data_IF_677089887901
#
_entry.id   IF_677089887901
#
_cell.length_a   1.000
_cell.length_b   1.000
_cell.length_c   1.000
_cell.angle_alpha   90.00
_cell.angle_beta   90.00
_cell.angle_gamma   90.00
#
_symmetry.space_group_name_H-M   'P 1'
#
loop_
_entity.id
_entity.type
_entity.pdbx_description
1 polymer ?
#
# COMPACT_ATOMS: atom_id res chain seq x y z
N UNK A 1 -6.27 -7.70 -7.12
CA UNK A 1 -6.39 -6.47 -7.91
C UNK A 1 -4.78 -5.84 -7.64
N UNK A 2 -4.32 -5.33 -9.12
CA UNK A 2 -2.82 -4.80 -8.87
C UNK A 2 -3.29 -3.25 -8.55
N UNK A 3 -2.72 -2.33 -7.87
CA UNK A 3 -2.47 -0.75 -7.91
C UNK A 3 -0.96 -0.23 -8.35
N UNK A 4 -0.62 0.25 -8.85
CA UNK A 4 0.15 1.20 -9.46
C UNK A 4 0.23 2.50 -8.51
N UNK A 5 0.77 2.53 -7.34
CA UNK A 5 -0.04 3.30 -6.48
C UNK A 5 1.39 4.92 -6.19
N UNK A 6 2.75 3.95 -7.20
CA UNK A 6 3.47 5.18 -7.70
C UNK A 6 4.46 4.32 -8.52
N UNK A 7 5.16 5.00 -9.53
CA UNK A 7 6.42 4.78 -10.49
C UNK A 7 6.79 3.42 -10.18
N UNK A 8 7.57 3.50 -8.65
CA UNK A 8 8.23 1.79 -8.35
C UNK A 8 7.23 1.39 -7.60
N UNK A 9 6.42 1.62 -7.06
CA UNK A 9 5.55 0.46 -5.92
C UNK A 9 4.24 0.46 -6.31
N UNK A 10 3.97 -0.53 -6.25
CA UNK A 10 2.42 -1.35 -6.40
C UNK A 10 1.85 -2.00 -5.29
N UNK A 11 0.63 -1.51 -4.70
CA UNK A 11 0.06 -2.25 -4.44
C UNK A 11 -1.00 -3.40 -4.43
N UNK A 12 -0.89 -4.71 -4.02
CA UNK A 12 -1.92 -5.57 -4.46
C UNK A 12 -2.19 -6.47 -3.35
N UNK A 13 -3.48 -7.52 -3.58
CA UNK A 13 -3.73 -8.08 -2.81
C UNK A 13 -3.83 -9.76 -3.41
N UNK A 14 -3.23 -9.81 -4.41
CA UNK A 14 -2.91 -11.00 -5.26
C UNK A 14 -1.76 -11.66 -4.94
N UNK A 15 -0.62 -11.33 -4.19
CA UNK A 15 0.64 -11.60 -3.45
C UNK A 15 0.87 -13.19 -2.95
N UNK A 16 1.40 -13.57 -2.91
CA UNK A 16 1.28 -15.20 -2.14
C UNK A 16 1.54 -15.06 -0.43
N UNK A 17 2.27 -13.79 -0.25
CA UNK A 17 2.45 -13.18 0.89
C UNK A 17 1.10 -12.04 1.95
N UNK A 18 0.02 -12.18 0.86
CA UNK A 18 -1.31 -11.87 1.17
C UNK A 18 -2.15 -12.74 1.79
N UNK A 19 -1.25 -12.98 3.47
CA UNK A 19 -2.13 -13.91 3.69
C UNK A 19 -3.26 -13.18 4.67
N UNK A 20 -4.51 -13.97 4.50
CA UNK A 20 -5.54 -13.81 5.30
C UNK A 20 -6.52 -12.47 4.23
N UNK A 21 -6.28 -11.99 3.00
CA UNK A 21 -6.55 -11.32 2.14
C UNK A 21 -6.17 -9.56 2.76
N UNK A 22 -5.27 -9.52 3.65
CA UNK A 22 -4.41 -8.53 4.12
C UNK A 22 -3.86 -8.14 2.61
N UNK A 23 -3.72 -6.62 1.92
CA UNK A 23 -2.87 -6.22 0.51
C UNK A 23 -1.32 -5.55 1.19
N UNK A 24 -0.98 -6.34 0.17
CA UNK A 24 0.83 -5.90 0.41
C UNK A 24 1.21 -4.78 -0.35
N UNK A 25 2.41 -4.16 -0.24
CA UNK A 25 2.94 -3.53 -0.84
C UNK A 25 4.30 -4.17 -1.62
N UNK A 26 4.67 -3.77 -3.08
CA UNK A 26 5.73 -4.37 -3.36
C UNK A 26 6.19 -3.14 -4.18
N UNK A 27 7.84 -3.39 -4.02
CA UNK A 27 8.48 -2.69 -5.32
C UNK A 27 8.93 -3.15 -6.42
N UNK A 28 8.34 -2.53 -7.19
CA UNK A 28 8.57 -3.25 -8.84
C UNK A 28 10.01 -3.97 -9.28
N UNK A 29 11.05 -3.25 -8.74
CA UNK A 29 12.04 -4.25 -9.39
C UNK A 29 12.57 -5.09 -8.49
N UNK A 30 12.82 -5.14 -6.98
CA UNK A 30 12.90 -6.64 -6.13
C UNK A 30 11.77 -7.51 -5.80
N UNK A 31 10.71 -7.15 -6.13
CA UNK A 31 9.16 -7.79 -5.99
C UNK A 31 8.76 -8.02 -4.62
N UNK A 32 9.88 -7.04 -3.03
CA UNK A 32 9.94 -7.39 -2.33
C UNK A 32 8.67 -7.30 -1.49
N UNK A 33 7.51 -8.19 -0.84
CA UNK A 33 6.67 -8.02 -0.41
C UNK A 33 6.44 -7.11 1.02
N UNK A 34 6.06 -5.96 1.60
CA UNK A 34 5.98 -5.18 2.19
C UNK A 34 4.78 -5.15 3.26
N UNK A 35 3.97 -5.56 4.12
CA UNK A 35 3.08 -5.59 5.31
C UNK A 35 3.21 -4.17 5.93
N UNK A 36 2.15 -3.47 6.19
CA UNK A 36 1.89 -2.34 6.31
C UNK A 36 2.77 -1.90 7.57
N UNK A 37 2.73 -2.65 8.51
CA UNK A 37 3.93 -2.38 9.76
C UNK A 37 5.26 -1.93 9.33
N UNK A 38 6.03 -2.49 8.11
CA UNK A 38 7.26 -2.75 7.96
C UNK A 38 7.35 -1.61 7.33
N UNK A 39 9.17 -1.06 8.12
CA UNK A 39 9.47 0.07 7.84
C UNK A 39 10.11 0.37 6.37
N UNK A 40 9.79 1.28 5.58
CA UNK A 40 10.09 1.12 4.38
C UNK A 40 11.03 2.81 3.76
N UNK A 41 11.62 2.79 3.11
CA UNK A 41 12.07 4.19 2.40
C UNK A 41 11.63 4.37 0.63
N UNK A 42 10.43 4.93 0.53
CA UNK A 42 9.83 5.04 -0.78
C UNK A 42 10.44 5.87 -1.98
N UNK A 43 11.67 6.47 -1.01
CA UNK A 43 11.60 7.61 -1.52
C UNK A 43 13.13 8.40 -1.17
N UNK A 44 14.21 8.59 -2.13
CA UNK A 44 15.34 9.08 -1.48
C UNK A 44 15.11 10.73 -0.20
N UNK A 45 14.17 11.26 -0.63
CA UNK A 45 13.72 12.64 0.08
C UNK A 45 12.50 12.33 1.41
N UNK A 46 12.51 11.05 1.57
CA UNK A 46 11.36 10.54 2.10
C UNK A 46 12.57 9.72 3.86
N UNK A 47 11.70 9.78 5.13
CA UNK A 47 12.49 9.57 6.25
C UNK A 47 12.31 7.68 5.89
N UNK A 48 12.43 6.89 6.79
CA UNK A 48 12.44 5.44 6.87
C UNK A 48 11.13 5.44 7.83
N UNK A 49 9.64 5.29 7.48
CA UNK A 49 8.42 5.63 7.74
C UNK A 49 7.59 3.72 7.65
N UNK A 50 6.67 3.66 8.36
CA UNK A 50 5.48 2.31 8.53
C UNK A 50 5.22 2.63 6.75
N UNK A 51 5.25 1.10 5.97
CA UNK A 51 4.69 1.20 4.66
C UNK A 51 3.32 1.47 4.84
N UNK A 52 2.11 1.67 5.52
CA UNK A 52 0.58 1.92 5.84
C UNK A 52 1.11 3.65 5.44
N UNK A 53 2.26 4.32 5.66
CA UNK A 53 2.04 5.61 5.70
C UNK A 53 2.92 6.58 4.58
N UNK A 54 3.92 5.77 4.25
CA UNK A 54 4.25 5.67 2.09
C UNK A 54 3.01 5.57 1.64
N UNK A 55 2.17 4.51 1.92
CA UNK A 55 0.99 4.39 0.80
C UNK A 55 0.43 5.26 1.23
N UNK A 56 -0.88 6.02 2.51
CA UNK A 56 -1.00 6.75 2.62
C UNK A 56 -0.64 8.55 1.84
N UNK A 57 0.93 8.66 1.70
CA UNK A 57 1.27 9.68 1.30
C UNK A 57 1.39 9.49 -0.07
N UNK A 58 1.63 8.22 -0.72
CA UNK A 58 1.56 8.28 -1.76
C UNK A 58 -0.02 7.79 -2.72
N UNK A 59 -0.91 8.18 -1.88
CA UNK A 59 -2.68 8.24 -2.34
C UNK A 59 -2.94 9.20 -2.35
N UNK A 60 -2.28 10.12 -1.59
CA UNK A 60 -2.69 11.84 -1.62
C UNK A 60 -2.44 12.27 -3.15
N UNK A 61 -1.15 12.02 -3.63
CA UNK A 61 -0.89 12.48 -4.69
C UNK A 61 -1.43 12.19 -6.21
N UNK A 62 -2.14 10.82 -6.15
CA UNK A 62 -3.10 10.04 -6.66
C UNK A 62 -4.52 10.86 -6.71
N UNK A 63 -5.08 11.32 -7.74
CA UNK A 63 -6.36 12.12 -7.61
C UNK A 63 -7.59 11.18 -8.57
N UNK A 64 -6.83 10.55 -9.65
CA UNK A 64 -7.33 9.31 -10.69
C UNK A 64 -7.85 7.96 -9.86
N UNK A 65 -7.53 7.62 -8.52
CA UNK A 65 -7.84 6.44 -8.09
C UNK A 65 -9.43 6.15 -8.49
N UNK A 66 -9.87 4.89 -8.82
CA UNK A 66 -11.00 4.38 -8.41
C UNK A 66 -11.58 4.51 -7.20
N UNK A 67 -12.88 4.11 -6.85
CA UNK A 67 -13.38 3.67 -5.56
C UNK A 67 -12.81 2.54 -5.55
N UNK A 68 -12.45 1.30 -6.05
CA UNK A 68 -12.02 0.21 -5.47
C UNK A 68 -10.66 -0.05 -5.24
N UNK A 69 -10.07 1.24 -5.75
CA UNK A 69 -8.76 1.48 -5.66
C UNK A 69 -8.18 1.84 -4.00
N UNK A 70 -9.37 3.02 -3.79
CA UNK A 70 -8.87 3.35 -2.23
C UNK A 70 -9.26 2.86 -1.79
N UNK A 71 -10.49 1.52 -1.90
CA UNK A 71 -10.63 0.84 -1.08
C UNK A 71 -9.59 -0.09 -0.25
N UNK A 72 -8.86 -0.52 -1.65
CA UNK A 72 -7.64 -1.02 -1.23
C UNK A 72 -6.79 -0.56 -0.58
N UNK A 73 -6.06 0.75 -0.93
CA UNK A 73 -5.64 1.90 -0.02
C UNK A 73 -5.68 1.63 1.48
N UNK A 74 -7.43 2.37 1.44
CA UNK A 74 -8.03 2.28 2.66
C UNK A 74 -7.74 0.56 3.79
N UNK A 75 -7.54 -0.13 3.35
CA UNK A 75 -7.42 -1.38 3.59
C UNK A 75 -5.76 -1.81 4.59
N UNK A 76 -4.82 -1.24 3.48
CA UNK A 76 -3.85 -1.53 3.45
C UNK A 76 -3.49 -0.36 4.74
N UNK A 77 -4.18 0.68 4.82
CA UNK A 77 -3.27 1.63 6.13
C UNK A 77 -4.35 1.74 7.56
N UNK A 78 -4.80 0.58 7.03
CA UNK A 78 -5.84 0.50 8.43
C UNK A 78 -6.75 1.04 8.45
N UNK A 79 -7.23 2.09 7.95
CA UNK A 79 -8.24 2.88 7.72
C UNK A 79 -9.42 2.42 6.89
N UNK A 80 -9.68 1.30 7.94
CA UNK A 80 -11.28 0.97 7.82
C UNK A 80 -12.46 1.44 8.60
N UNK A 81 -12.65 2.40 7.99
CA UNK A 81 -14.18 2.73 8.74
C UNK A 81 -14.80 1.83 7.75
N UNK A 82 -15.39 0.36 8.86
CA UNK A 82 -15.84 -0.59 8.66
C UNK A 82 -15.51 -1.61 9.83
N UNK A 83 -15.77 -1.70 10.65
CA UNK A 83 -15.91 -3.20 11.79
C UNK A 83 -14.41 -3.04 12.55
N UNK A 84 -14.66 -3.23 13.38
CA UNK A 84 -15.35 -3.82 14.71
C UNK A 84 -15.87 -3.13 16.07
N UNK A 85 -16.85 -3.10 16.29
CA UNK A 85 -17.27 -3.51 17.46
C UNK A 85 -17.43 -2.11 18.67
#
# INVERSE_FOLDING_TARGET
>A
MIINISPSWILTDEHPACSYGQPVLLHKTDQDPFGPGDIVRCYPGWPFQPAREAVARMARTKPGLSKAKRALVAKFIGNVKGGVA
#
